data_IF_412924788820
#
_entry.id   IF_412924788820
#
_cell.length_a   1.000
_cell.length_b   1.000
_cell.length_c   1.000
_cell.angle_alpha   90.00
_cell.angle_beta   90.00
_cell.angle_gamma   90.00
#
_symmetry.space_group_name_H-M   'P 1'
#
loop_
_entity.id
_entity.type
_entity.pdbx_description
1 polymer ?
#
# COMPACT_ATOMS: atom_id res chain seq x y z
N UNK A 1 -3.35 -16.50 8.62
CA UNK A 1 -2.98 -16.74 7.45
C UNK A 1 -1.94 -15.54 6.62
N UNK A 2 -2.94 -14.52 6.72
CA UNK A 2 -2.57 -12.99 6.09
C UNK A 2 -0.98 -12.93 6.36
N UNK A 3 -0.65 -12.92 7.94
CA UNK A 3 0.53 -12.18 7.63
C UNK A 3 1.62 -13.77 7.70
N UNK A 4 1.86 -14.80 7.54
CA UNK A 4 2.29 -15.32 6.90
C UNK A 4 3.29 -15.69 5.81
N UNK A 5 2.08 -15.33 4.22
CA UNK A 5 2.94 -14.85 3.10
C UNK A 5 3.47 -13.65 3.07
N UNK A 6 3.74 -12.66 4.01
CA UNK A 6 3.97 -11.58 4.16
C UNK A 6 5.23 -11.79 4.82
N UNK A 7 5.04 -12.42 5.90
CA UNK A 7 6.41 -13.09 6.81
C UNK A 7 7.75 -13.76 5.73
N UNK A 8 7.19 -14.60 4.44
CA UNK A 8 7.73 -15.97 3.94
C UNK A 8 8.65 -14.80 2.66
N UNK A 9 7.92 -13.42 2.15
CA UNK A 9 8.73 -12.49 0.95
C UNK A 9 9.36 -11.39 2.10
N UNK A 10 9.24 -10.92 3.72
CA UNK A 10 9.93 -10.53 3.90
C UNK A 10 11.09 -11.25 4.01
N UNK A 11 11.64 -12.56 4.89
CA UNK A 11 12.30 -13.09 4.71
C UNK A 11 13.56 -13.22 3.72
N UNK A 12 12.79 -13.10 2.73
CA UNK A 12 13.51 -13.46 1.26
C UNK A 12 14.39 -12.22 1.28
N UNK A 13 13.42 -11.10 1.64
CA UNK A 13 14.34 -9.98 1.08
C UNK A 13 15.42 -8.85 2.28
N UNK A 14 15.12 -9.35 3.25
CA UNK A 14 16.11 -9.38 4.25
C UNK A 14 17.17 -10.04 4.04
N UNK A 15 17.68 -10.78 3.05
CA UNK A 15 18.98 -11.72 3.05
C UNK A 15 19.58 -10.89 1.81
N UNK A 16 18.99 -10.59 0.97
CA UNK A 16 19.59 -10.09 -0.92
C UNK A 16 19.44 -8.53 -0.93
N UNK A 17 19.31 -7.69 0.59
CA UNK A 17 19.28 -6.01 0.07
C UNK A 17 20.20 -5.79 0.41
N UNK A 18 21.53 -5.57 0.89
CA UNK A 18 22.73 -4.50 0.97
C UNK A 18 23.61 -4.07 0.14
N UNK A 19 22.97 -3.53 -0.78
CA UNK A 19 24.23 -2.19 -1.05
C UNK A 19 24.01 -1.16 -0.42
N UNK A 20 25.71 -1.22 0.44
CA UNK A 20 25.61 -0.03 1.09
C UNK A 20 25.37 1.65 1.04
N UNK A 21 24.70 1.95 2.01
CA UNK A 21 23.74 3.27 1.43
C UNK A 21 25.34 4.13 0.76
N UNK A 22 24.92 5.00 0.12
CA UNK A 22 25.85 5.81 -0.61
C UNK A 22 26.59 6.29 -0.18
N UNK A 23 28.63 6.08 0.08
CA UNK A 23 29.51 6.97 1.06
C UNK A 23 29.50 8.07 0.47
N UNK A 24 29.13 9.40 0.79
CA UNK A 24 29.32 10.48 0.30
C UNK A 24 29.53 11.52 1.38
N UNK A 25 30.72 11.69 1.13
CA UNK A 25 31.45 12.34 2.32
C UNK A 25 32.25 11.82 3.55
N UNK A 26 32.84 11.12 3.71
CA UNK A 26 33.73 10.75 5.03
C UNK A 26 35.19 10.92 5.10
N UNK A 27 35.19 12.87 4.68
CA UNK A 27 36.81 13.15 4.65
C UNK A 27 36.96 13.62 6.28
N UNK A 28 35.91 14.02 7.32
CA UNK A 28 36.15 14.71 8.05
C UNK A 28 36.40 13.62 9.31
N UNK A 29 37.15 13.80 10.36
CA UNK A 29 37.28 12.57 11.07
C UNK A 29 36.35 12.81 12.15
N UNK A 30 35.58 12.86 12.13
CA UNK A 30 33.93 12.70 12.83
C UNK A 30 33.96 11.16 13.16
N UNK A 31 33.41 10.79 14.38
CA UNK A 31 33.36 9.60 15.43
C UNK A 31 32.34 8.20 14.73
N UNK A 32 32.97 6.87 15.01
CA UNK A 32 32.52 6.12 14.07
C UNK A 32 30.68 6.42 14.12
N UNK A 33 29.88 6.74 12.89
CA UNK A 33 28.57 6.86 12.62
C UNK A 33 28.21 5.42 12.76
N UNK A 34 27.10 4.78 13.74
CA UNK A 34 26.52 3.32 13.96
C UNK A 34 26.30 3.50 12.37
N UNK A 35 26.08 2.05 12.19
CA UNK A 35 26.02 1.61 10.29
C UNK A 35 24.64 1.57 9.90
N UNK A 36 24.57 2.90 9.10
CA UNK A 36 23.05 3.11 8.99
C UNK A 36 22.25 1.79 8.61
N UNK A 37 21.04 1.37 8.98
CA UNK A 37 20.52 0.15 8.64
C UNK A 37 19.89 0.52 6.77
N UNK A 38 20.24 -0.26 6.13
CA UNK A 38 19.62 -0.22 5.25
C UNK A 38 17.96 0.06 5.03
N UNK A 39 17.28 0.93 3.98
CA UNK A 39 15.97 0.90 3.70
C UNK A 39 15.39 -0.17 4.02
N UNK A 40 15.51 -0.83 3.06
CA UNK A 40 14.90 -1.90 2.76
C UNK A 40 14.65 -3.05 4.05
N UNK A 41 15.96 -3.13 4.87
CA UNK A 41 16.07 -4.00 6.48
C UNK A 41 15.34 -3.14 7.21
N UNK A 42 14.85 -1.52 7.37
CA UNK A 42 14.08 -0.58 8.37
C UNK A 42 12.37 -1.45 7.65
N UNK A 43 12.10 -1.25 6.71
CA UNK A 43 10.75 -1.78 6.63
C UNK A 43 10.93 -2.73 6.49
N UNK A 44 11.56 -4.38 6.10
CA UNK A 44 10.92 -5.51 6.62
C UNK A 44 10.85 -5.56 8.28
N UNK A 45 11.97 -5.15 9.25
CA UNK A 45 12.15 -5.02 10.29
C UNK A 45 10.56 -4.35 11.04
N UNK A 46 9.87 -3.32 9.96
CA UNK A 46 8.68 -3.10 10.32
C UNK A 46 7.42 -4.02 10.36
N UNK A 47 7.65 -5.01 9.86
CA UNK A 47 6.71 -6.05 10.78
C UNK A 47 6.33 -6.12 11.84
N UNK A 48 7.44 -6.42 12.75
CA UNK A 48 6.88 -5.59 14.08
C UNK A 48 6.83 -3.61 14.00
N UNK A 49 4.88 -3.52 14.03
CA UNK A 49 4.99 -1.87 14.11
C UNK A 49 6.04 -0.96 14.98
N UNK A 50 6.55 -0.10 14.34
CA UNK A 50 7.38 1.26 14.83
C UNK A 50 9.35 0.88 14.60
N UNK A 51 9.38 -0.80 14.55
CA UNK A 51 10.61 -1.29 14.77
C UNK A 51 11.76 -0.46 13.78
N UNK A 52 11.24 -0.48 12.32
CA UNK A 52 12.32 0.06 11.46
C UNK A 52 12.24 1.96 11.89
N UNK A 53 11.23 2.66 12.47
CA UNK A 53 11.76 3.74 12.72
C UNK A 53 12.68 3.92 14.06
N UNK A 54 12.39 2.83 15.28
CA UNK A 54 13.39 2.83 16.11
C UNK A 54 14.86 2.70 15.66
N UNK A 55 15.11 1.69 15.02
CA UNK A 55 16.50 1.26 14.53
C UNK A 55 17.27 2.19 14.00
N UNK A 56 16.35 2.99 13.28
CA UNK A 56 16.85 4.19 12.10
C UNK A 56 16.81 5.93 13.21
N UNK A 57 16.39 5.62 14.36
CA UNK A 57 17.15 6.73 15.34
C UNK A 57 15.78 8.00 15.33
N UNK A 58 14.65 7.26 15.24
CA UNK A 58 12.73 8.06 15.18
C UNK A 58 11.71 7.18 16.27
N UNK A 59 12.52 7.23 17.69
CA UNK A 59 11.57 6.45 18.68
C UNK A 59 10.34 6.84 18.63
N UNK A 60 9.65 8.04 18.62
CA UNK A 60 8.79 8.77 18.76
C UNK A 60 8.11 7.93 17.99
N UNK A 61 8.10 8.33 16.59
CA UNK A 61 7.28 8.02 15.13
C UNK A 61 7.09 6.60 15.59
N UNK A 62 8.40 5.73 15.97
CA UNK A 62 8.13 4.19 15.99
C UNK A 62 6.95 3.80 16.99
N UNK A 63 6.63 4.08 18.67
CA UNK A 63 6.38 4.42 19.68
C UNK A 63 4.63 4.48 19.02
N UNK A 64 4.75 5.68 18.34
CA UNK A 64 3.39 6.13 17.62
C UNK A 64 2.95 5.34 16.80
N UNK A 65 3.46 4.39 15.65
CA UNK A 65 3.11 3.63 14.77
C UNK A 65 3.16 2.21 16.11
N UNK A 66 4.00 2.02 16.55
CA UNK A 66 3.21 0.80 17.41
C UNK A 66 2.02 0.70 18.51
N UNK A 67 1.96 2.14 19.07
CA UNK A 67 0.29 2.41 19.67
C UNK A 67 -0.90 2.37 18.42
N UNK A 68 -0.69 3.15 17.46
CA UNK A 68 -1.87 3.43 16.54
C UNK A 68 -2.40 2.19 16.49
N UNK A 69 -1.31 0.67 15.53
CA UNK A 69 -1.35 -0.60 15.25
C UNK A 69 -2.17 -1.16 16.68
N UNK A 70 -1.35 -0.95 17.32
CA UNK A 70 -2.14 -1.93 18.76
C UNK A 70 -3.41 -1.70 19.54
N UNK A 71 -3.52 -0.49 19.30
CA UNK A 71 -5.14 0.21 19.93
C UNK A 71 -5.79 -0.61 19.25
N UNK A 72 -6.08 0.40 17.54
CA UNK A 72 -7.21 -0.54 16.99
C UNK A 72 -7.30 -2.02 16.41
N UNK A 73 -5.73 -2.32 16.83
CA UNK A 73 -6.30 -3.81 16.36
C UNK A 73 -6.86 -4.95 17.85
N UNK A 74 -6.94 -4.01 18.65
CA UNK A 74 -7.05 -4.49 20.53
C UNK A 74 -8.46 -3.85 20.11
N UNK A 75 -8.75 -3.09 19.42
CA UNK A 75 -10.93 -2.45 19.53
C UNK A 75 -11.49 -3.42 19.18
N UNK A 76 -12.59 -3.88 19.21
CA UNK A 76 -13.68 -4.53 19.19
C UNK A 76 -14.24 -3.91 17.84
N UNK A 77 -14.12 -2.60 17.17
CA UNK A 77 -14.83 -2.39 16.17
C UNK A 77 -13.52 -3.40 15.07
N UNK A 78 -14.64 -3.66 14.48
CA UNK A 78 -13.99 -3.90 12.71
C UNK A 78 -13.03 -2.96 11.88
N UNK A 79 -14.24 -1.41 12.17
CA UNK A 79 -13.57 -0.06 11.45
C UNK A 79 -11.79 -0.02 11.94
N UNK A 80 -11.69 -0.08 13.11
CA UNK A 80 -10.94 0.54 13.62
C UNK A 80 -8.93 -0.75 13.71
N UNK A 81 -9.87 -1.96 14.06
CA UNK A 81 -9.01 -3.03 13.67
C UNK A 81 -8.24 -3.08 12.35
N UNK A 82 -9.46 -2.59 10.82
CA UNK A 82 -8.94 -2.51 9.72
C UNK A 82 -8.39 -1.81 9.37
N UNK A 83 -8.71 -0.52 9.83
CA UNK A 83 -7.79 0.82 9.51
C UNK A 83 -6.69 0.76 9.99
N UNK A 84 -6.24 0.04 11.44
CA UNK A 84 -4.55 -0.56 11.97
C UNK A 84 -4.15 -1.45 11.70
N UNK A 85 -5.05 -2.21 10.45
CA UNK A 85 -4.07 -3.04 9.75
C UNK A 85 -3.53 -2.28 8.46
N UNK A 86 -4.52 -1.39 8.33
CA UNK A 86 -3.95 -0.72 6.98
C UNK A 86 -2.63 0.56 6.82
N UNK A 87 -2.92 1.00 8.50
CA UNK A 87 -1.97 1.55 9.00
C UNK A 87 -0.19 0.80 9.75
N UNK A 88 -0.77 -0.47 9.61
CA UNK A 88 0.52 -1.30 9.97
C UNK A 88 1.05 -1.28 8.46
N UNK A 89 0.22 -1.69 7.41
CA UNK A 89 0.91 -1.93 6.09
C UNK A 89 1.59 -0.34 5.20
N UNK A 90 1.36 0.46 6.22
CA UNK A 90 1.71 1.72 5.69
C UNK A 90 3.23 1.97 6.47
N UNK A 91 3.18 1.26 7.44
CA UNK A 91 4.13 1.67 8.79
C UNK A 91 5.60 1.22 7.99
N UNK A 92 5.20 0.21 7.18
CA UNK A 92 6.32 -0.62 6.56
C UNK A 92 6.87 0.48 5.39
N UNK A 93 5.88 1.30 4.66
CA UNK A 93 6.91 2.25 3.66
C UNK A 93 7.67 3.58 4.66
N UNK A 94 6.86 3.73 5.93
CA UNK A 94 6.91 4.95 6.25
C UNK A 94 8.87 4.47 7.04
N UNK A 95 8.74 3.48 7.37
CA UNK A 95 10.01 2.62 7.89
C UNK A 95 11.10 2.96 6.57
N UNK A 96 10.71 2.53 5.49
CA UNK A 96 11.88 2.64 4.44
C UNK A 96 12.10 3.60 4.06
N UNK A 97 11.35 4.31 4.02
CA UNK A 97 11.30 6.27 3.42
C UNK A 97 12.45 6.66 4.25
N UNK A 98 11.81 6.51 5.11
CA UNK A 98 12.89 7.70 6.54
C UNK A 98 13.85 7.20 6.74
N UNK A 99 14.18 6.10 6.48
CA UNK A 99 16.06 5.19 6.36
C UNK A 99 16.32 5.86 5.37
N UNK A 100 15.92 6.71 4.49
CA UNK A 100 16.68 7.30 3.09
C UNK A 100 16.30 6.26 2.41
N UNK A 101 15.18 5.45 1.80
CA UNK A 101 15.17 4.92 0.54
C UNK A 101 15.41 6.12 -0.74
N UNK A 102 15.76 5.40 -1.62
CA UNK A 102 16.15 6.32 -3.18
C UNK A 102 14.68 6.52 -3.75
N UNK A 103 14.53 7.85 -4.08
CA UNK A 103 13.40 8.20 -5.54
C UNK A 103 12.13 7.94 -4.37
N UNK A 104 12.22 8.43 -3.27
CA UNK A 104 10.45 8.20 -2.68
C UNK A 104 10.47 9.65 -2.24
N UNK A 105 9.63 10.85 -2.34
CA UNK A 105 8.67 11.82 -2.48
C UNK A 105 9.39 12.04 -0.61
N UNK A 106 9.26 13.35 0.40
CA UNK A 106 9.35 13.54 1.46
C UNK A 106 8.01 14.06 1.50
N UNK A 107 7.28 12.94 1.92
CA UNK A 107 5.60 13.78 2.27
C UNK A 107 5.81 12.75 3.49
N UNK A 108 5.00 13.30 4.79
CA UNK A 108 4.14 12.57 5.99
C UNK A 108 3.03 11.78 5.47
N UNK A 109 2.96 11.01 6.86
CA UNK A 109 1.56 9.98 6.53
C UNK A 109 0.13 11.08 5.98
N UNK A 110 -0.16 12.23 6.54
CA UNK A 110 -0.91 12.80 6.70
C UNK A 110 -1.19 13.79 5.28
N UNK A 111 -0.27 13.44 4.43
CA UNK A 111 -0.41 14.13 3.08
C UNK A 111 -0.35 12.92 2.31
N UNK A 112 -0.09 11.43 2.16
CA UNK A 112 -0.67 10.56 1.67
C UNK A 112 -1.90 10.30 1.91
N UNK A 113 -2.29 10.23 3.28
CA UNK A 113 -4.13 10.03 3.35
C UNK A 113 -4.98 11.25 3.06
N UNK A 114 -4.39 12.56 3.16
CA UNK A 114 -4.97 13.65 2.67
C UNK A 114 -5.45 13.62 1.35
N UNK A 115 -4.50 12.96 0.16
CA UNK A 115 -4.17 12.91 -1.27
C UNK A 115 -5.60 12.13 -1.55
N UNK A 116 -6.26 11.51 -0.90
CA UNK A 116 -7.37 10.80 -1.39
C UNK A 116 -8.49 11.64 -1.42
N UNK A 117 -8.80 12.79 -0.95
CA UNK A 117 -9.52 14.02 -1.17
C UNK A 117 -9.19 14.93 -2.12
N UNK A 118 -8.03 14.71 -2.40
CA UNK A 118 -7.22 16.21 -3.28
C UNK A 118 -8.06 15.66 -4.70
N UNK A 119 -9.45 16.38 -5.37
CA UNK A 119 -10.15 16.31 -6.98
C UNK A 119 -9.23 16.03 -7.62
N UNK A 120 -7.57 16.92 -7.56
CA UNK A 120 -6.64 17.25 -8.76
C UNK A 120 -5.71 16.01 -8.73
N UNK A 121 -5.85 15.01 -8.39
CA UNK A 121 -5.24 13.88 -8.69
C UNK A 121 -5.93 12.87 -9.60
N UNK A 122 -7.53 12.91 -10.15
CA UNK A 122 -8.01 12.80 -10.92
C UNK A 122 -7.53 12.74 -12.39
N UNK A 123 -6.99 13.91 -13.02
CA UNK A 123 -6.18 14.26 -14.19
C UNK A 123 -5.09 13.56 -14.25
N UNK A 124 -4.37 12.53 -13.66
CA UNK A 124 -4.07 11.13 -13.69
C UNK A 124 -4.40 10.00 -14.44
N UNK A 125 -3.88 9.79 -15.90
CA UNK A 125 -4.85 9.21 -16.62
C UNK A 125 -4.64 7.31 -16.17
N UNK A 126 -4.19 7.20 -15.07
CA UNK A 126 -4.48 5.95 -13.98
C UNK A 126 -5.52 5.91 -13.38
N UNK A 127 -5.60 7.25 -12.31
CA UNK A 127 -6.21 7.52 -11.33
C UNK A 127 -7.94 7.93 -12.37
N UNK A 128 -7.98 8.33 -13.23
CA UNK A 128 -9.13 8.52 -14.09
C UNK A 128 -9.80 7.41 -14.67
N UNK A 129 -8.73 6.19 -15.03
CA UNK A 129 -8.76 5.15 -15.54
C UNK A 129 -9.34 4.07 -14.58
N UNK A 130 -9.03 3.94 -13.31
CA UNK A 130 -9.38 3.10 -12.48
C UNK A 130 -10.62 3.43 -12.06
N UNK A 131 -11.20 5.09 -11.34
CA UNK A 131 -12.37 5.50 -11.53
C UNK A 131 -13.78 5.21 -12.47
N UNK A 132 -12.93 5.56 -13.49
CA UNK A 132 -13.73 5.23 -14.67
C UNK A 132 -14.32 3.72 -15.00
N UNK A 133 -13.43 2.59 -14.37
CA UNK A 133 -13.66 1.47 -14.44
C UNK A 133 -14.59 0.97 -12.74
N UNK A 134 -14.44 1.40 -12.00
CA UNK A 134 -15.27 1.18 -11.37
C UNK A 134 -16.94 1.97 -11.61
N UNK A 135 -16.58 3.08 -11.81
CA UNK A 135 -18.37 3.20 -12.60
C UNK A 135 -18.57 2.53 -13.30
N UNK A 136 -17.92 2.31 -14.72
CA UNK A 136 -18.66 0.83 -15.28
C UNK A 136 -19.00 -0.26 -14.73
N UNK A 137 -18.43 -0.89 -13.82
CA UNK A 137 -17.95 -2.21 -13.09
C UNK A 137 -19.70 -2.77 -12.32
N UNK A 138 -20.54 -1.36 -12.43
CA UNK A 138 -22.25 -1.41 -11.85
C UNK A 138 -22.90 -2.75 -12.04
N UNK A 139 -23.15 -2.88 -13.76
CA UNK A 139 -23.79 -3.91 -14.17
C UNK A 139 -22.88 -5.41 -13.55
N UNK A 140 -22.14 -5.51 -13.33
CA UNK A 140 -21.29 -6.87 -13.11
C UNK A 140 -21.26 -7.08 -10.95
N UNK A 141 -20.95 -6.02 -10.70
CA UNK A 141 -21.25 -6.44 -9.09
C UNK A 141 -22.43 -6.79 -8.20
N UNK A 142 -23.87 -6.48 -9.41
CA UNK A 142 -24.89 -7.23 -9.31
C UNK A 142 -24.93 -8.86 -8.74
N UNK A 143 -24.26 -8.90 -9.76
CA UNK A 143 -24.18 -10.79 -9.80
C UNK A 143 -23.25 -11.08 -8.80
N UNK A 144 -22.43 -10.60 -8.16
CA UNK A 144 -21.13 -11.07 -6.91
C UNK A 144 -21.22 -10.40 -5.62
N UNK A 145 -23.00 -9.92 -5.56
CA UNK A 145 -23.32 -9.03 -3.83
C UNK A 145 -23.64 -9.46 -3.00
N UNK A 146 -22.99 -10.36 -2.84
CA UNK A 146 -23.03 -10.96 -0.88
C UNK A 146 -21.41 -11.54 -0.49
N UNK A 147 -20.36 -10.08 -1.19
CA UNK A 147 -19.36 -10.09 -0.15
C UNK A 147 -19.93 -9.18 1.05
N UNK A 148 -19.51 -9.71 2.01
CA UNK A 148 -20.28 -9.50 3.60
C UNK A 148 -19.19 -8.29 3.96
N UNK A 149 -19.22 -7.02 3.16
CA UNK A 149 -18.66 -5.86 3.53
C UNK A 149 -18.66 -5.35 4.90
N UNK A 150 -17.87 -4.89 5.80
CA UNK A 150 -18.08 -5.08 7.41
C UNK A 150 -19.36 -3.61 7.65
N UNK A 151 -20.44 -3.64 8.38
CA UNK A 151 -21.34 -2.69 8.29
C UNK A 151 -20.45 -1.19 9.07
N UNK A 152 -20.49 -0.93 8.25
CA UNK A 152 -19.50 0.69 8.62
C UNK A 152 -20.31 1.59 8.11
N UNK A 153 -20.37 3.10 8.86
CA UNK A 153 -21.70 3.74 8.44
C UNK A 153 -21.36 4.71 7.00
N UNK A 154 -22.15 4.87 5.98
CA UNK A 154 -21.77 5.21 4.63
C UNK A 154 -21.20 6.43 4.78
N UNK A 155 -21.25 7.31 6.10
CA UNK A 155 -20.07 8.97 6.36
C UNK A 155 -18.87 8.15 6.75
N UNK A 156 -18.22 7.04 6.57
CA UNK A 156 -16.83 6.47 7.32
C UNK A 156 -16.60 5.83 5.82
N UNK A 157 -17.04 5.53 5.02
CA UNK A 157 -17.12 4.87 3.84
C UNK A 157 -15.74 5.46 2.87
N UNK A 158 -15.82 7.21 2.95
CA UNK A 158 -14.76 7.62 2.75
C UNK A 158 -13.18 7.75 3.24
N UNK A 159 -13.25 8.08 4.93
CA UNK A 159 -12.24 8.08 5.66
C UNK A 159 -11.11 6.48 5.98
N UNK A 160 -12.41 5.51 5.64
CA UNK A 160 -11.75 4.20 5.76
C UNK A 160 -11.03 3.99 4.66
N UNK A 161 -11.64 3.87 3.12
CA UNK A 161 -10.70 3.54 2.23
C UNK A 161 -9.81 4.74 1.78
N UNK A 162 -9.31 5.44 2.51
CA UNK A 162 -8.48 6.50 2.45
C UNK A 162 -6.83 5.17 3.02
N UNK A 163 -7.59 5.12 4.28
CA UNK A 163 -6.89 4.29 5.30
C UNK A 163 -6.20 2.94 4.17
N UNK A 164 -7.27 2.49 3.74
CA UNK A 164 -7.17 0.71 2.50
C UNK A 164 -5.48 1.88 1.42
N UNK A 165 -6.28 2.59 1.11
CA UNK A 165 -5.67 3.33 -0.35
C UNK A 165 -4.12 4.03 0.33
N UNK A 166 -4.15 4.11 1.47
CA UNK A 166 -2.75 4.31 1.78
C UNK A 166 -2.18 3.30 2.25
N UNK A 167 -2.75 2.38 2.87
CA UNK A 167 -2.48 0.98 3.51
C UNK A 167 -1.26 0.45 2.36
N UNK A 168 -2.19 0.23 1.39
CA UNK A 168 -2.00 -0.89 0.07
C UNK A 168 -1.19 -0.61 -0.59
N UNK A 169 -1.26 1.16 -1.14
CA UNK A 169 -0.17 1.56 -1.75
C UNK A 169 1.35 1.59 -1.17
N UNK A 170 0.93 2.38 -0.21
CA UNK A 170 2.33 1.75 0.86
C UNK A 170 3.43 1.17 0.28
N UNK A 171 2.60 -0.30 0.90
CA UNK A 171 3.31 -1.78 1.04
C UNK A 171 3.48 -1.80 -0.35
N UNK A 172 2.61 -1.68 -1.47
CA UNK A 172 2.76 -2.37 -2.29
C UNK A 172 3.75 -1.81 -3.39
N UNK A 173 3.25 -0.71 -3.59
CA UNK A 173 4.30 0.57 -4.74
C UNK A 173 5.50 1.69 -4.15
N UNK A 174 5.48 1.69 -2.79
CA UNK A 174 6.32 2.09 -2.04
C UNK A 174 7.48 1.87 -1.53
N UNK A 175 6.84 0.08 -1.33
CA UNK A 175 7.84 -0.94 -0.23
C UNK A 175 7.98 -1.97 -1.37
N UNK A 176 7.41 -2.50 -1.42
CA UNK A 176 7.58 -4.14 -1.95
C UNK A 176 8.38 -4.32 -3.93
N UNK A 177 7.38 -2.68 -4.28
CA UNK A 177 8.33 -2.60 -5.69
C UNK A 177 9.56 -1.89 -5.66
N UNK A 178 10.12 -1.22 -5.32
CA UNK A 178 11.04 -0.26 -5.42
C UNK A 178 12.42 -1.98 -4.57
N UNK A 179 12.15 -2.25 -3.57
CA UNK A 179 12.80 -3.49 -2.73
C UNK A 179 13.33 -4.37 -4.05
N UNK A 180 12.34 -5.06 -4.54
CA UNK A 180 12.22 -6.06 -5.31
C UNK A 180 13.05 -5.91 -6.44
N UNK A 181 12.68 -4.77 -7.29
CA UNK A 181 13.37 -3.60 -8.54
C UNK A 181 14.85 -3.68 -7.97
N UNK A 182 15.36 -3.32 -6.82
CA UNK A 182 16.32 -3.48 -5.97
C UNK A 182 16.97 -4.66 -6.23
N UNK A 183 16.79 -5.66 -5.69
CA UNK A 183 16.95 -6.49 -5.56
C UNK A 183 17.13 -7.93 -7.16
N UNK A 184 16.36 -7.53 -7.56
CA UNK A 184 16.34 -7.87 -9.51
C UNK A 184 17.32 -7.25 -10.25
N UNK A 185 18.09 -5.80 -9.60
CA UNK A 185 19.11 -5.42 -10.10
C UNK A 185 19.88 -5.64 -9.61
N UNK A 186 20.51 -6.71 -8.42
CA UNK A 186 21.48 -7.40 -8.66
C UNK A 186 21.51 -8.35 -9.24
N UNK A 187 21.31 -9.01 -10.27
CA UNK A 187 21.55 -10.21 -11.16
C UNK A 187 21.71 -9.54 -12.15
N UNK A 188 22.24 -9.87 -13.38
CA UNK A 188 22.73 -9.62 -14.40
C UNK A 188 21.83 -8.81 -15.31
N UNK A 189 20.30 -8.79 -15.05
CA UNK A 189 19.29 -8.16 -15.90
C UNK A 189 19.49 -6.64 -15.77
N UNK A 190 19.01 -5.99 -17.24
CA UNK A 190 19.24 -4.80 -17.51
C UNK A 190 18.30 -4.14 -16.31
N UNK A 191 18.11 -2.51 -15.51
CA UNK A 191 17.88 -2.21 -14.79
C UNK A 191 16.02 -1.92 -15.59
N UNK A 192 15.53 -1.92 -16.58
CA UNK A 192 14.14 -1.45 -17.40
C UNK A 192 13.76 -3.18 -16.72
N UNK A 193 14.34 -4.52 -17.13
CA UNK A 193 13.70 -5.74 -16.84
C UNK A 193 13.72 -6.46 -15.29
N UNK A 194 14.52 -5.44 -14.69
CA UNK A 194 14.48 -5.57 -13.04
C UNK A 194 13.67 -4.55 -12.61
N UNK A 195 12.63 -3.41 -12.90
CA UNK A 195 12.04 -2.85 -12.99
C UNK A 195 10.44 -3.53 -13.05
N UNK A 196 10.61 -4.19 -14.51
CA UNK A 196 9.59 -4.93 -14.65
C UNK A 196 9.27 -6.25 -13.79
N UNK A 197 10.66 -6.91 -13.20
CA UNK A 197 10.08 -8.05 -12.71
C UNK A 197 9.71 -7.81 -11.13
N UNK A 198 10.00 -6.34 -10.57
CA UNK A 198 9.70 -6.05 -9.51
C UNK A 198 8.80 -5.36 -9.16
N UNK A 199 7.51 -4.60 -10.24
CA UNK A 199 6.53 -4.66 -10.67
C UNK A 199 5.73 -5.83 -10.54
N UNK A 200 5.89 -6.47 -11.42
CA UNK A 200 5.20 -8.41 -11.78
C UNK A 200 5.32 -8.79 -10.39
N UNK A 201 6.19 -8.62 -9.13
CA UNK A 201 6.26 -9.54 -7.92
C UNK A 201 5.50 -9.11 -7.31
N UNK A 202 5.29 -7.86 -7.02
CA UNK A 202 4.37 -7.00 -6.25
C UNK A 202 2.93 -6.93 -6.30
N UNK A 203 2.77 -6.87 -7.65
CA UNK A 203 1.60 -6.96 -8.44
C UNK A 203 1.01 -8.41 -8.12
N UNK A 204 1.52 -9.61 -8.12
CA UNK A 204 0.75 -10.90 -7.96
C UNK A 204 1.04 -11.21 -6.18
N UNK A 205 2.02 -10.36 -5.03
CA UNK A 205 1.76 -10.55 -4.00
C UNK A 205 0.59 -9.28 -3.65
N UNK A 206 0.27 -8.51 -4.45
CA UNK A 206 -1.62 -7.26 -4.07
C UNK A 206 -2.58 -8.25 -4.41
N UNK A 207 -2.08 -9.11 -5.46
CA UNK A 207 -3.83 -9.68 -6.09
C UNK A 207 -3.44 -11.44 -5.28
N UNK A 208 -2.31 -11.96 -4.69
CA UNK A 208 -2.90 -12.92 -4.05
C UNK A 208 -3.21 -12.45 -2.25
N UNK A 209 -2.91 -11.16 -1.98
CA UNK A 209 -3.05 -10.79 -0.50
C UNK A 209 -4.10 -10.57 -0.51
N UNK A 210 -5.34 -10.37 -1.52
CA UNK A 210 -6.48 -10.18 -1.80
C UNK A 210 -7.19 -11.55 -2.10
N UNK A 211 -6.69 -12.78 -2.20
CA UNK A 211 -7.18 -14.39 -2.58
C UNK A 211 -7.42 -14.76 -0.96
N UNK A 212 -6.73 -14.18 0.12
CA UNK A 212 -6.87 -14.97 1.27
C UNK A 212 -7.99 -13.89 2.22
N UNK A 213 -8.19 -12.59 1.52
CA UNK A 213 -9.31 -12.07 2.21
C UNK A 213 -10.60 -12.35 1.40
N UNK A 214 -10.73 -13.23 0.63
CA UNK A 214 -12.36 -13.51 0.13
C UNK A 214 -12.28 -14.79 -0.03
N UNK A 215 -13.46 -15.46 0.78
CA UNK A 215 -14.04 -16.71 0.61
C UNK A 215 -14.06 -17.39 -0.58
N UNK A 216 -13.83 -16.90 -2.03
CA UNK A 216 -13.66 -16.94 -3.35
C UNK A 216 -11.67 -18.25 -3.28
N UNK A 217 -11.30 -19.43 -2.65
CA UNK A 217 -10.33 -20.02 -2.87
C UNK A 217 -11.13 -20.27 -3.74
N UNK A 218 -12.41 -20.86 -4.44
CA UNK A 218 -13.18 -21.25 -5.56
C UNK A 218 -12.84 -20.55 -6.81
N UNK A 219 -11.56 -20.46 -7.16
CA UNK A 219 -11.47 -20.79 -8.77
C UNK A 219 -11.24 -19.24 -9.57
N UNK A 220 -11.93 -17.94 -9.31
CA UNK A 220 -11.98 -17.01 -10.20
C UNK A 220 -10.29 -16.43 -10.70
N UNK A 221 -9.89 -16.58 -11.45
CA UNK A 221 -8.75 -16.61 -11.97
C UNK A 221 -8.98 -14.97 -12.83
N UNK A 222 -10.36 -14.80 -13.42
CA UNK A 222 -10.26 -13.10 -13.56
C UNK A 222 -10.46 -12.08 -12.40
N UNK A 223 -10.94 -12.71 -11.24
CA UNK A 223 -10.53 -11.49 -9.84
C UNK A 223 -9.51 -11.21 -10.01
N UNK A 224 -8.27 -12.36 -9.81
CA UNK A 224 -7.17 -12.59 -9.55
C UNK A 224 -6.07 -11.74 -10.72
N UNK A 225 -6.45 -11.69 -12.19
CA UNK A 225 -5.96 -11.97 -13.07
C UNK A 225 -6.17 -10.13 -12.84
N UNK A 226 -7.27 -9.36 -13.14
CA UNK A 226 -7.94 -8.66 -12.58
C UNK A 226 -7.00 -7.23 -11.73
N UNK A 227 -6.94 -7.66 -10.53
CA UNK A 227 -6.10 -7.59 -9.38
C UNK A 227 -4.66 -7.20 -9.52
N UNK A 228 -3.74 -7.99 -10.20
CA UNK A 228 -2.61 -8.39 -11.09
C UNK A 228 -2.40 -6.75 -11.87
N UNK A 229 -3.64 -6.90 -12.72
CA UNK A 229 -3.45 -6.21 -13.90
C UNK A 229 -3.17 -4.34 -13.06
N UNK A 230 -4.50 -4.39 -12.55
CA UNK A 230 -4.76 -3.09 -11.44
C UNK A 230 -3.33 -3.04 -10.42
N UNK A 231 -2.75 -3.64 -10.27
CA UNK A 231 -1.36 -3.84 -9.64
C UNK A 231 -0.47 -3.40 -10.64
N UNK A 232 -0.11 -4.02 -11.65
CA UNK A 232 0.94 -3.70 -12.78
C UNK A 232 0.56 -1.93 -12.94
N UNK A 233 -0.63 -1.71 -13.14
CA UNK A 233 -1.45 -0.68 -13.39
C UNK A 233 -0.71 0.99 -12.47
N UNK A 234 -0.66 0.63 -11.20
CA UNK A 234 0.02 1.27 -10.15
C UNK A 234 1.67 1.52 -9.91
N UNK A 235 1.99 0.42 -9.99
CA UNK A 235 3.51 0.61 -10.44
C UNK A 235 3.71 1.13 -11.40
N UNK A 236 3.18 1.27 -12.74
CA UNK A 236 3.26 2.03 -13.81
C UNK A 236 2.98 3.65 -13.49
N UNK A 237 1.86 3.67 -12.76
CA UNK A 237 1.41 5.16 -12.25
C UNK A 237 2.79 5.71 -10.83
N UNK A 238 2.97 4.68 -10.29
CA UNK A 238 4.05 5.38 -9.31
C UNK A 238 5.25 5.34 -10.09
N UNK A 239 5.81 4.75 -11.34
CA UNK A 239 6.84 5.15 -11.72
C UNK A 239 7.13 6.58 -12.76
N UNK A 240 5.61 6.74 -13.45
CA UNK A 240 5.17 8.04 -14.17
C UNK A 240 5.30 9.09 -13.20
N UNK A 241 5.35 9.13 -11.96
CA UNK A 241 5.05 9.77 -10.88
C UNK A 241 5.70 10.17 -10.31
N UNK A 242 7.63 9.72 -10.21
CA UNK A 242 8.64 9.79 -9.60
C UNK A 242 7.96 9.18 -7.94
N UNK A 243 7.58 8.02 -7.93
CA UNK A 243 7.00 7.11 -6.60
C UNK A 243 5.97 7.98 -5.91
N UNK A 244 5.56 9.28 -6.21
CA UNK A 244 4.32 9.78 -5.81
C UNK A 244 2.90 9.13 -5.75
N UNK A 245 2.86 8.68 -4.06
CA UNK A 245 1.81 7.58 -3.86
C UNK A 245 0.65 8.52 -4.02
N UNK A 246 0.92 9.61 -3.93
CA UNK A 246 -0.63 10.47 -3.13
C UNK A 246 -1.59 10.23 -4.75
N UNK A 247 -0.85 10.18 -6.10
CA UNK A 247 -2.00 9.79 -7.05
C UNK A 247 -2.02 7.97 -7.16
N UNK A 248 -1.76 7.18 -6.31
CA UNK A 248 -1.82 5.89 -6.08
C UNK A 248 -2.57 6.06 -5.02
N UNK A 249 -2.36 6.56 -3.96
CA UNK A 249 -3.88 6.78 -3.06
C UNK A 249 -5.10 6.90 -3.17
N UNK A 250 -5.38 7.73 -4.04
CA UNK A 250 -6.41 8.55 -4.59
C UNK A 250 -7.11 7.65 -5.54
N UNK A 251 -6.22 7.18 -6.44
CA UNK A 251 -6.77 6.33 -7.59
C UNK A 251 -7.61 5.04 -6.89
N UNK A 252 -6.74 3.93 -5.96
CA UNK A 252 -6.88 3.28 -5.24
C UNK A 252 -8.15 3.41 -4.23
N UNK A 253 -8.33 4.61 -3.39
CA UNK A 253 -8.84 4.70 -2.30
C UNK A 253 -10.73 5.19 -2.90
N UNK A 254 -10.84 5.71 -4.29
CA UNK A 254 -11.54 6.15 -5.28
C UNK A 254 -12.41 5.13 -5.65
N UNK A 255 -11.65 4.04 -6.14
CA UNK A 255 -12.22 2.80 -7.00
C UNK A 255 -12.73 2.08 -6.10
N UNK A 256 -12.16 1.46 -4.90
CA UNK A 256 -13.02 0.83 -3.51
C UNK A 256 -14.09 1.51 -2.93
N UNK A 257 -14.57 3.07 -2.60
CA UNK A 257 -15.18 3.62 -2.52
C UNK A 257 -16.34 3.38 -3.62
N UNK A 258 -16.21 3.55 -4.42
CA UNK A 258 -17.17 3.92 -5.87
C UNK A 258 -17.64 1.87 -5.83
N UNK A 259 -17.04 1.47 -5.82
CA UNK A 259 -17.49 -0.34 -5.69
C UNK A 259 -18.51 -0.48 -4.64
N UNK A 260 -17.96 -0.09 -3.66
CA UNK A 260 -18.76 -0.28 -1.93
C UNK A 260 -20.07 0.66 -2.19
N UNK A 261 -20.24 1.99 -3.06
CA UNK A 261 -21.49 2.29 -2.51
C UNK A 261 -22.22 1.41 -3.98
N UNK A 262 -22.06 1.51 -5.06
CA UNK A 262 -22.64 0.60 -6.11
C UNK A 262 -22.81 -0.72 -5.67
N UNK A 263 -22.51 -1.19 -4.36
CA UNK A 263 -22.83 -2.79 -4.36
C UNK A 263 -23.64 -2.11 -2.95
N UNK A 264 -23.56 -0.94 -2.39
CA UNK A 264 -24.77 -1.02 -1.38
C UNK A 264 -26.60 -0.54 -1.82
N UNK A 265 -26.24 0.32 -3.13
CA UNK A 265 -27.16 0.67 -3.91
C UNK A 265 -28.03 -0.22 -4.16
N UNK A 266 -27.57 -1.44 -4.37
CA UNK A 266 -28.34 -2.58 -5.07
C UNK A 266 -29.30 -3.45 -4.02
N UNK A 267 -28.47 -3.22 -2.81
CA UNK A 267 -29.36 -3.82 -1.48
C UNK A 267 -30.51 -3.38 -0.79
N UNK A 268 -30.84 -1.91 -1.91
CA UNK A 268 -31.95 -1.28 -1.47
C UNK A 268 -31.87 -0.82 -0.24
N UNK A 269 -30.88 -0.19 0.11
CA UNK A 269 -30.41 0.82 1.52
C UNK A 269 -30.25 2.01 0.38
N UNK A 270 -31.34 2.67 0.32
CA UNK A 270 -31.37 3.64 -0.25
C UNK A 270 -30.11 5.16 -0.36
N UNK A 271 -29.68 5.05 -1.01
CA UNK A 271 -29.01 6.92 -1.43
C UNK A 271 -30.17 7.31 -1.86
N UNK A 272 -31.05 8.11 -1.45
CA UNK A 272 -31.84 8.98 -1.93
C UNK A 272 -30.61 10.52 -1.61
N UNK A 273 -29.21 10.65 -2.65
CA UNK A 273 -29.33 11.89 -2.97
C UNK A 273 -30.15 12.42 -3.34
N UNK A 274 -31.03 13.42 -2.68
CA UNK A 274 -32.45 14.07 -3.32
C UNK A 274 -31.75 15.09 -3.26
N UNK A 275 -31.05 15.79 -4.57
CA UNK A 275 -30.43 17.01 -5.10
C UNK A 275 -31.82 18.05 -4.89
N UNK A 276 -32.38 18.60 -3.33
CA UNK A 276 -33.07 19.60 -3.59
C UNK A 276 -32.65 21.00 -4.30
#
# INVERSE_FOLDING_TARGET
MRIGVLIAMFGLLASGATRPARADDASGGERPVPARVSPAAAGALSLVPGLGQMITGRPLEGAAWLAAVVAGLSSRSTFFGQASFDLWQYNVYDAYRGAGARDVPDHGPLADYAAAFNPLNLWDPVSAGAVGVAFASHPFQRRYGELGYPSISKWLVPPFYAFVGMGEEGLFRGYLHPVLSDAFESLPLERFWARVAGATVSSAAFAAFHLVNGRALDGDFLVFGGRFLSGLAFCWQAERNDHDLRKNVFAHAWYDIILDYNARADKGVGLSITFR
#
